data_IF_564450937853
#
_entry.id   IF_564450937853
#
_cell.length_a   1.000
_cell.length_b   1.000
_cell.length_c   1.000
_cell.angle_alpha   90.00
_cell.angle_beta   90.00
_cell.angle_gamma   90.00
#
_symmetry.space_group_name_H-M   'P 1'
#
loop_
_entity.id
_entity.type
_entity.pdbx_description
1 polymer ?
#
# COMPACT_ATOMS: atom_id res chain seq x y z
N UNK A 1 -13.34 4.84 -4.59
CA UNK A 1 -12.78 5.72 -5.37
C UNK A 1 -11.71 6.25 -4.90
N UNK A 2 -10.49 6.50 -5.73
CA UNK A 2 -9.33 7.34 -5.07
C UNK A 2 -9.27 8.12 -4.08
N UNK A 3 -8.49 8.69 -3.51
CA UNK A 3 -8.31 9.70 -2.56
C UNK A 3 -7.01 10.48 -2.78
N UNK A 4 -6.20 9.98 -3.57
CA UNK A 4 -5.28 10.48 -4.48
C UNK A 4 -5.85 11.62 -5.21
N UNK A 5 -5.64 13.39 -4.84
CA UNK A 5 -6.09 14.52 -5.82
C UNK A 5 -5.09 14.56 -6.32
N UNK A 6 -4.82 15.00 -7.58
CA UNK A 6 -4.15 15.56 -8.97
C UNK A 6 -4.33 16.62 -9.48
N UNK A 7 -3.68 17.22 -9.88
CA UNK A 7 -4.06 19.07 -9.98
C UNK A 7 -4.70 18.73 -11.87
N UNK A 8 -5.83 19.70 -11.67
CA UNK A 8 -6.35 19.80 -12.93
C UNK A 8 -5.85 20.30 -14.05
N UNK A 9 -4.93 20.69 -13.66
CA UNK A 9 -3.71 22.12 -14.76
C UNK A 9 -2.93 20.70 -15.31
N UNK A 10 -2.43 20.09 -16.75
CA UNK A 10 -1.23 18.93 -16.80
C UNK A 10 -0.06 19.62 -16.41
N UNK A 11 0.47 19.21 -15.55
CA UNK A 11 1.95 19.41 -15.29
C UNK A 11 2.98 19.00 -15.97
N UNK A 12 4.01 19.51 -15.81
CA UNK A 12 5.51 19.26 -17.04
C UNK A 12 6.01 18.38 -16.44
N UNK A 13 6.21 16.91 -16.87
CA UNK A 13 7.02 16.29 -15.97
C UNK A 13 8.64 16.47 -15.68
N UNK A 14 8.94 17.28 -16.52
CA UNK A 14 10.18 17.78 -16.84
C UNK A 14 10.23 19.11 -15.66
N UNK A 15 9.43 20.16 -15.70
CA UNK A 15 9.51 20.88 -14.77
C UNK A 15 9.66 20.50 -13.02
N UNK A 16 8.62 19.10 -13.41
CA UNK A 16 8.54 18.96 -11.43
C UNK A 16 9.76 18.29 -11.58
N UNK A 17 10.49 17.82 -12.22
CA UNK A 17 11.73 16.91 -12.53
C UNK A 17 12.92 18.33 -11.65
N UNK A 18 12.83 19.41 -12.74
CA UNK A 18 13.66 20.69 -11.52
C UNK A 18 13.17 20.70 -10.49
N UNK A 19 11.90 21.17 -10.48
CA UNK A 19 11.76 21.36 -8.77
C UNK A 19 11.76 20.71 -7.71
N UNK A 20 11.97 19.30 -8.27
CA UNK A 20 12.55 18.05 -6.88
C UNK A 20 13.98 18.25 -6.47
N UNK A 21 14.48 18.64 -8.45
CA UNK A 21 16.23 18.72 -8.00
C UNK A 21 16.70 19.59 -7.02
N UNK A 22 16.03 21.03 -7.30
CA UNK A 22 16.00 21.84 -6.57
C UNK A 22 16.00 21.63 -5.37
N UNK A 23 14.43 21.34 -4.86
CA UNK A 23 13.91 20.65 -3.86
C UNK A 23 15.75 19.66 -2.19
N UNK A 24 15.86 18.83 -3.62
CA UNK A 24 16.92 18.18 -3.01
C UNK A 24 18.39 18.92 -2.88
N UNK A 25 18.40 20.17 -2.73
CA UNK A 25 19.89 21.19 -2.89
C UNK A 25 19.52 21.40 -1.45
N UNK A 26 21.21 21.86 -0.90
CA UNK A 26 21.79 22.18 -0.22
C UNK A 26 21.73 21.69 0.97
N UNK A 27 21.83 22.09 2.53
CA UNK A 27 22.18 21.81 3.81
C UNK A 27 20.41 21.30 4.33
N UNK A 28 20.14 20.04 4.08
CA UNK A 28 18.46 19.41 4.27
C UNK A 28 17.89 19.51 2.53
N UNK A 29 16.69 18.94 3.26
CA UNK A 29 15.62 18.63 2.16
C UNK A 29 14.65 19.43 2.22
N UNK A 30 14.13 20.11 1.35
CA UNK A 30 12.20 20.40 1.02
C UNK A 30 11.63 19.82 0.83
N UNK A 31 11.23 19.31 2.31
CA UNK A 31 10.08 17.69 1.74
C UNK A 31 8.66 18.73 1.33
N UNK A 32 8.74 20.02 1.95
CA UNK A 32 7.04 20.32 1.55
C UNK A 32 7.17 20.38 0.19
N UNK A 33 8.32 20.62 -0.90
CA UNK A 33 8.10 20.42 -2.38
C UNK A 33 8.02 19.71 -2.22
N UNK A 34 8.74 18.25 -2.61
CA UNK A 34 8.84 16.90 -2.57
C UNK A 34 7.14 16.47 -2.28
N UNK A 35 6.72 16.55 -1.21
CA UNK A 35 5.50 15.82 -0.96
C UNK A 35 4.42 16.64 -1.76
N UNK A 36 4.19 18.24 -1.57
CA UNK A 36 3.53 19.03 -2.57
C UNK A 36 3.50 18.77 -4.14
N UNK A 37 4.57 18.28 -4.48
CA UNK A 37 4.67 17.71 -5.98
C UNK A 37 4.67 16.03 -6.00
N UNK A 38 5.06 15.02 -5.11
CA UNK A 38 5.10 13.35 -5.39
C UNK A 38 3.49 13.06 -5.06
N UNK A 39 3.07 13.91 -3.85
CA UNK A 39 1.61 13.56 -3.54
C UNK A 39 0.80 13.83 -3.91
N UNK A 40 0.39 14.30 -4.89
CA UNK A 40 -0.37 14.89 -6.14
C UNK A 40 -0.04 14.47 -7.72
N UNK A 41 1.10 13.60 -8.21
CA UNK A 41 0.65 12.50 -9.52
C UNK A 41 0.66 11.31 -8.99
N UNK A 42 -0.38 11.20 -10.04
CA UNK A 42 -0.51 9.47 -9.99
C UNK A 42 0.58 8.48 -10.67
N UNK A 43 0.22 7.44 -10.95
CA UNK A 43 1.44 6.70 -11.44
C UNK A 43 2.30 7.10 -12.96
N UNK A 44 1.33 7.26 -13.68
CA UNK A 44 1.76 7.55 -15.27
C UNK A 44 2.56 8.49 -14.90
N UNK A 45 2.16 10.01 -14.13
CA UNK A 45 3.07 11.11 -14.23
C UNK A 45 4.34 11.12 -13.14
N UNK A 46 4.21 9.88 -12.09
CA UNK A 46 5.28 9.57 -11.01
C UNK A 46 6.35 9.07 -12.41
N UNK A 47 6.09 8.00 -13.01
CA UNK A 47 6.66 7.25 -13.96
C UNK A 47 7.40 8.38 -15.49
N UNK A 48 6.64 9.52 -15.84
CA UNK A 48 7.39 10.23 -16.68
C UNK A 48 8.42 11.14 -15.62
N UNK A 49 8.01 11.97 -14.65
CA UNK A 49 8.83 12.54 -13.70
C UNK A 49 10.11 11.88 -13.22
N UNK A 50 10.47 10.46 -13.13
CA UNK A 50 11.47 9.50 -12.92
C UNK A 50 12.16 9.77 -14.29
N UNK A 51 11.35 9.60 -15.34
CA UNK A 51 12.17 9.85 -16.91
C UNK A 51 12.67 10.63 -17.06
N UNK A 52 12.55 12.00 -17.18
CA UNK A 52 12.73 12.92 -17.21
C UNK A 52 13.83 13.27 -16.32
N UNK A 53 13.61 13.25 -14.49
CA UNK A 53 14.66 13.58 -13.57
C UNK A 53 16.11 12.58 -14.14
N UNK A 54 15.74 11.52 -14.71
CA UNK A 54 16.95 10.43 -15.39
C UNK A 54 17.44 11.57 -16.16
N UNK A 55 16.97 11.63 -17.29
CA UNK A 55 17.22 12.24 -18.85
C UNK A 55 17.97 14.02 -18.35
N UNK A 56 17.55 14.62 -16.96
CA UNK A 56 18.13 16.06 -17.38
C UNK A 56 19.30 15.63 -16.17
N UNK A 57 18.85 15.08 -15.69
CA UNK A 57 20.22 15.00 -14.39
C UNK A 57 20.80 14.03 -14.15
N UNK A 58 20.72 12.64 -15.28
CA UNK A 58 21.27 11.60 -14.86
C UNK A 58 21.68 10.86 -13.82
N UNK A 59 20.68 11.17 -13.05
CA UNK A 59 20.54 10.45 -11.83
C UNK A 59 19.00 10.20 -11.50
N UNK A 60 18.77 8.60 -10.89
CA UNK A 60 17.44 7.88 -10.43
C UNK A 60 17.25 8.90 -9.20
N UNK A 61 15.70 9.33 -9.51
CA UNK A 61 14.76 9.83 -8.74
C UNK A 61 14.62 9.33 -6.80
N UNK A 62 14.60 8.28 -7.27
CA UNK A 62 14.13 7.13 -5.80
C UNK A 62 15.69 6.40 -5.18
N UNK A 63 16.46 6.95 -6.13
CA UNK A 63 18.71 6.99 -4.91
C UNK A 63 18.23 8.19 -4.45
N UNK A 64 18.19 9.03 -5.12
CA UNK A 64 18.02 10.97 -4.44
C UNK A 64 16.78 10.67 -3.15
N UNK A 65 15.82 10.29 -3.52
CA UNK A 65 15.27 10.27 -2.28
C UNK A 65 15.49 10.03 -0.91
N UNK A 66 16.35 8.61 -1.35
CA UNK A 66 16.78 7.16 -0.81
C UNK A 66 18.44 7.84 0.12
N UNK A 67 19.19 8.97 -0.45
CA UNK A 67 19.82 9.47 0.40
C UNK A 67 19.74 11.22 0.93
N UNK A 68 18.58 11.96 0.35
CA UNK A 68 18.09 12.97 1.21
C UNK A 68 17.16 12.53 2.67
N UNK A 69 16.79 11.99 2.27
CA UNK A 69 15.41 11.63 3.34
C UNK A 69 15.48 10.44 4.07
N UNK A 70 15.16 10.80 5.59
CA UNK A 70 15.64 9.44 6.77
C UNK A 70 14.39 8.70 7.05
N UNK A 71 14.39 7.85 7.99
CA UNK A 71 13.22 7.71 8.91
C UNK A 71 11.90 6.80 7.86
N UNK A 72 10.65 6.94 8.20
CA UNK A 72 9.14 6.77 8.22
C UNK A 72 8.98 7.77 6.60
N UNK A 73 9.27 8.83 6.77
CA UNK A 73 9.10 9.59 5.35
C UNK A 73 9.68 8.95 4.25
N UNK A 74 11.26 8.37 4.28
CA UNK A 74 12.28 8.34 2.99
C UNK A 74 11.10 6.68 2.78
N UNK A 75 11.09 5.98 4.09
CA UNK A 75 10.17 4.68 3.74
C UNK A 75 8.71 4.76 2.68
N UNK A 76 7.62 5.75 3.02
CA UNK A 76 7.13 6.14 2.71
C UNK A 76 7.15 6.56 1.48
N UNK A 77 7.68 7.45 1.07
CA UNK A 77 8.38 7.99 -0.59
C UNK A 77 8.40 7.19 -1.37
N UNK A 78 9.98 6.71 -1.17
CA UNK A 78 10.31 5.07 -1.94
C UNK A 78 9.11 4.16 -2.45
N UNK A 79 7.95 3.49 -1.31
CA UNK A 79 6.87 2.73 -1.98
C UNK A 79 5.98 3.52 -2.70
N UNK A 80 5.89 4.69 -2.56
CA UNK A 80 4.96 5.78 -3.55
C UNK A 80 5.72 5.85 -4.71
N UNK A 81 6.81 6.44 -5.10
CA UNK A 81 7.26 6.37 -6.19
C UNK A 81 7.09 5.69 -7.50
N UNK A 82 7.33 3.98 -6.47
CA UNK A 82 7.16 3.14 -7.52
C UNK A 82 5.96 3.52 -8.26
N UNK A 83 5.88 2.26 -9.27
CA UNK A 83 4.79 2.28 -10.13
C UNK A 83 3.76 1.10 -8.89
N UNK A 84 2.81 0.85 -9.27
CA UNK A 84 1.65 -0.06 -8.20
C UNK A 84 1.69 -1.59 -8.21
N UNK A 85 2.33 -2.13 -9.83
CA UNK A 85 3.11 -3.50 -9.49
C UNK A 85 4.33 -3.64 -9.26
N UNK A 86 5.32 -2.80 -9.19
CA UNK A 86 6.69 -3.11 -8.78
C UNK A 86 6.54 -2.49 -7.57
N UNK A 87 5.46 -1.85 -6.62
CA UNK A 87 5.06 -1.74 -5.04
C UNK A 87 4.82 -2.31 -4.58
N UNK A 88 4.32 -3.11 -5.05
CA UNK A 88 3.46 -4.74 -4.44
C UNK A 88 4.37 -6.14 -4.30
N UNK A 89 5.21 -5.85 -5.49
CA UNK A 89 6.16 -6.82 -5.78
C UNK A 89 7.50 -6.36 -4.66
N UNK A 90 7.84 -5.20 -4.14
CA UNK A 90 9.02 -4.71 -3.28
C UNK A 90 8.36 -5.24 -1.76
N UNK A 91 6.96 -4.82 -1.53
CA UNK A 91 6.11 -5.18 -0.56
C UNK A 91 6.57 -6.85 -0.21
N UNK A 92 5.86 -7.25 -0.87
CA UNK A 92 6.49 -9.21 -1.20
C UNK A 92 7.68 -9.19 -1.01
N UNK A 93 8.80 -8.79 -1.51
CA UNK A 93 10.08 -9.06 -1.21
C UNK A 93 10.49 -8.73 0.14
N UNK A 94 10.16 -7.54 0.37
CA UNK A 94 10.41 -7.32 2.05
C UNK A 94 9.87 -8.23 3.24
N UNK A 95 8.61 -8.62 2.44
CA UNK A 95 8.00 -10.08 3.80
C UNK A 95 8.14 -10.81 3.71
N UNK A 96 8.67 -11.28 2.47
CA UNK A 96 9.19 -12.68 2.60
C UNK A 96 10.64 -13.12 2.64
N UNK A 97 11.56 -12.08 2.25
CA UNK A 97 13.43 -11.95 2.42
C UNK A 97 13.64 -11.34 3.48
N UNK A 98 12.81 -10.65 4.39
CA UNK A 98 13.54 -9.79 5.55
C UNK A 98 13.90 -10.61 6.62
N UNK A 99 14.66 -10.34 7.57
CA UNK A 99 15.51 -10.98 9.16
C UNK A 99 13.64 -11.37 9.68
N UNK A 100 12.72 -10.91 9.27
CA UNK A 100 11.30 -11.47 10.17
C UNK A 100 10.37 -11.21 8.70
N UNK A 101 10.26 -12.76 8.66
CA UNK A 101 8.55 -12.52 7.78
C UNK A 101 7.46 -12.39 8.13
N UNK A 102 7.39 -11.46 7.33
CA UNK A 102 6.11 -10.04 7.61
C UNK A 102 4.79 -10.81 6.47
N UNK A 103 4.46 -12.15 6.80
CA UNK A 103 3.15 -12.98 6.08
C UNK A 103 2.01 -11.83 6.01
N UNK A 104 1.80 -11.28 7.30
CA UNK A 104 0.79 -10.24 6.66
C UNK A 104 0.70 -9.30 5.59
N UNK A 105 1.83 -8.92 5.60
CA UNK A 105 1.89 -7.79 4.53
C UNK A 105 1.96 -8.58 3.45
N UNK A 106 2.58 -9.58 3.15
CA UNK A 106 2.21 -10.81 2.05
C UNK A 106 0.87 -10.97 1.48
N UNK A 107 0.12 -11.32 2.62
CA UNK A 107 -0.77 -11.47 2.15
C UNK A 107 -2.12 -10.22 2.22
N UNK A 108 -1.62 -9.71 2.68
CA UNK A 108 -2.68 -8.31 2.26
C UNK A 108 -2.68 -7.78 0.67
N UNK A 109 -1.33 -7.86 0.27
CA UNK A 109 -1.32 -7.88 -0.94
C UNK A 109 -1.25 -8.56 -2.16
N UNK A 110 -1.33 -9.98 -1.43
CA UNK A 110 -1.58 -10.81 -2.91
C UNK A 110 -3.43 -11.01 -2.31
N UNK A 111 -4.29 -11.08 -1.50
CA UNK A 111 -5.60 -11.10 -1.10
C UNK A 111 -6.03 -9.64 -1.45
N UNK A 112 -5.71 -8.66 -1.60
CA UNK A 112 -5.92 -7.63 -2.08
C UNK A 112 -6.22 -6.73 -3.38
N UNK A 113 -5.73 -7.83 -4.55
CA UNK A 113 -5.59 -7.38 -5.63
C UNK A 113 -6.47 -7.93 -7.03
N UNK A 114 -6.39 -8.17 -7.86
CA UNK A 114 -7.03 -8.54 -8.94
C UNK A 114 -6.10 -9.74 -9.55
N UNK A 115 -7.04 -10.92 -10.49
CA UNK A 115 -6.23 -11.68 -11.02
C UNK A 115 -5.07 -10.60 -12.02
N UNK A 116 -6.09 -9.98 -12.95
CA UNK A 116 -4.87 -9.04 -13.55
C UNK A 116 -3.46 -8.60 -13.10
N UNK A 117 -3.80 -7.67 -11.59
CA UNK A 117 -2.87 -7.38 -10.93
C UNK A 117 -2.03 -7.69 -10.60
N UNK A 118 -2.24 -9.46 -9.69
CA UNK A 118 -1.55 -9.92 -9.54
C UNK A 118 -0.51 -10.86 -10.47
N UNK A 119 -0.75 -10.92 -11.79
CA UNK A 119 0.13 -11.17 -13.20
C UNK A 119 0.72 -10.39 -13.25
N UNK A 120 0.56 -9.01 -12.92
CA UNK A 120 1.95 -7.80 -13.54
C UNK A 120 2.44 -8.02 -12.06
N UNK A 121 1.94 -8.09 -10.74
CA UNK A 121 2.82 -7.99 -10.00
C UNK A 121 4.04 -9.25 -9.74
N UNK A 122 3.66 -10.43 -10.14
CA UNK A 122 4.51 -11.41 -10.12
C UNK A 122 5.44 -11.24 -11.61
N UNK A 123 5.45 -10.35 -12.16
CA UNK A 123 6.29 -9.88 -13.28
C UNK A 123 7.40 -8.94 -12.75
N UNK A 124 6.94 -7.93 -12.17
CA UNK A 124 7.61 -6.99 -11.89
C UNK A 124 8.09 -7.56 -10.08
N UNK A 125 7.94 -8.78 -9.56
CA UNK A 125 8.51 -9.14 -8.61
C UNK A 125 9.64 -10.48 -8.69
N UNK A 126 9.18 -10.70 -10.37
CA UNK A 126 10.60 -11.84 -11.11
C UNK A 126 11.99 -10.83 -11.31
N UNK A 127 11.29 -9.86 -11.92
CA UNK A 127 12.46 -8.69 -12.71
C UNK A 127 13.29 -8.04 -10.99
N UNK A 128 12.49 -7.95 -9.91
CA UNK A 128 13.49 -7.07 -8.83
C UNK A 128 13.76 -8.43 -7.82
N UNK A 129 13.58 -9.33 -7.95
CA UNK A 129 14.27 -10.43 -6.88
C UNK A 129 15.41 -11.47 -7.82
N UNK A 130 15.21 -11.37 -8.58
CA UNK A 130 16.03 -11.96 -9.71
C UNK A 130 15.18 -13.20 -10.03
N UNK A 131 15.31 -14.40 -10.80
CA UNK A 131 14.65 -15.71 -10.86
C UNK A 131 15.42 -16.92 -9.97
N UNK A 132 16.75 -16.23 -9.73
CA UNK A 132 17.49 -17.20 -8.94
C UNK A 132 17.32 -17.51 -7.59
N UNK A 133 16.36 -16.54 -7.10
CA UNK A 133 16.50 -16.12 -5.93
C UNK A 133 15.26 -16.53 -5.06
N UNK A 134 13.43 -16.86 -5.90
CA UNK A 134 12.49 -17.79 -5.59
C UNK A 134 12.60 -18.80 -4.96
N UNK A 135 12.57 -19.65 -3.64
CA UNK A 135 12.72 -20.49 -3.10
C UNK A 135 10.92 -21.51 -3.50
N UNK A 136 10.96 -22.61 -3.24
CA UNK A 136 10.07 -22.96 -2.99
C UNK A 136 8.42 -22.90 -2.70
N UNK A 137 8.56 -22.29 -1.14
CA UNK A 137 7.69 -22.04 -0.35
C UNK A 137 6.76 -20.65 -0.82
N UNK A 138 7.80 -19.36 -1.77
CA UNK A 138 7.57 -18.78 -2.20
C UNK A 138 6.65 -18.66 -3.45
N UNK A 139 6.72 -19.74 -4.71
CA UNK A 139 6.24 -20.35 -5.73
C UNK A 139 5.21 -20.59 -5.14
N UNK A 140 5.19 -21.83 -4.19
CA UNK A 140 3.68 -22.35 -3.95
C UNK A 140 3.18 -21.53 -3.27
N UNK A 141 3.30 -20.15 -2.59
CA UNK A 141 2.54 -19.11 -1.94
C UNK A 141 1.36 -18.16 -3.40
N UNK A 142 2.57 -18.02 -4.03
CA UNK A 142 2.48 -16.91 -5.04
C UNK A 142 1.28 -17.53 -6.23
N UNK A 143 1.48 -18.99 -5.90
CA UNK A 143 0.13 -20.09 -7.35
C UNK A 143 -1.16 -20.12 -6.30
N UNK A 144 -1.26 -20.07 -5.16
CA UNK A 144 -1.96 -20.93 -4.57
C UNK A 144 -2.49 -19.39 -4.25
N UNK A 145 -2.22 -18.43 -4.41
CA UNK A 145 -2.66 -17.27 -4.02
C UNK A 145 -3.37 -16.27 -5.32
N UNK A 146 -3.07 -16.41 -6.31
CA UNK A 146 -3.29 -15.72 -7.59
C UNK A 146 -4.28 -16.74 -8.36
N UNK A 147 -4.23 -17.98 -8.26
CA UNK A 147 -5.68 -18.16 -9.29
C UNK A 147 -6.89 -18.60 -8.73
N UNK A 148 -7.22 -18.10 -7.85
CA UNK A 148 -9.15 -17.91 -7.57
C UNK A 148 -9.48 -16.87 -7.27
N UNK A 149 -10.57 -17.00 -7.80
CA UNK A 149 -11.39 -15.51 -7.70
C UNK A 149 -12.00 -14.93 -6.53
N UNK A 150 -11.97 -13.63 -6.38
CA UNK A 150 -12.69 -13.44 -4.97
C UNK A 150 -14.42 -13.67 -5.23
N UNK A 151 -14.76 -13.52 -6.33
CA UNK A 151 -16.34 -13.90 -6.40
C UNK A 151 -16.94 -14.84 -6.15
N UNK A 152 -15.63 -15.72 -6.17
CA UNK A 152 -16.00 -17.44 -5.48
C UNK A 152 -16.02 -17.64 -4.15
N UNK A 153 -14.64 -16.92 -3.85
CA UNK A 153 -14.52 -16.70 -2.59
C UNK A 153 -15.85 -16.59 -1.44
N UNK A 154 -16.05 -15.29 -1.79
CA UNK A 154 -17.29 -15.05 -1.47
C UNK A 154 -18.71 -15.89 -1.63
N UNK A 155 -19.17 -16.43 -2.88
CA UNK A 155 -20.11 -17.71 -2.89
C UNK A 155 -20.02 -18.47 -2.23
N UNK A 156 -18.44 -19.53 -1.98
CA UNK A 156 -18.15 -20.68 -0.93
C UNK A 156 -18.31 -19.66 0.53
N UNK A 157 -17.99 -19.06 0.77
CA UNK A 157 -18.49 -18.20 2.14
C UNK A 157 -19.83 -18.13 2.88
N UNK A 158 -20.79 -17.65 1.27
CA UNK A 158 -22.34 -17.78 1.52
C UNK A 158 -22.66 -19.02 1.90
N UNK A 159 -22.39 -20.00 0.99
CA UNK A 159 -22.87 -21.18 0.92
C UNK A 159 -23.26 -22.01 2.24
N UNK A 160 -21.34 -21.96 2.61
CA UNK A 160 -21.16 -22.76 3.82
C UNK A 160 -22.00 -22.69 5.12
N UNK A 161 -22.26 -20.46 5.07
CA UNK A 161 -23.11 -19.95 6.05
C UNK A 161 -24.67 -20.90 5.92
N UNK A 162 -25.13 -20.88 5.07
CA UNK A 162 -26.85 -21.62 4.85
C UNK A 162 -26.35 -23.03 5.04
N UNK A 163 -25.42 -23.84 5.08
CA UNK A 163 -25.16 -25.21 5.19
C UNK A 163 -24.80 -24.99 6.69
N UNK A 164 -24.26 -24.72 7.27
CA UNK A 164 -23.53 -24.98 8.62
C UNK A 164 -24.30 -23.91 9.70
N UNK A 165 -25.19 -22.89 9.23
CA UNK A 165 -25.64 -21.72 10.29
C UNK A 165 -24.58 -21.59 10.98
N UNK A 166 -23.22 -21.53 10.62
CA UNK A 166 -21.64 -21.23 10.99
C UNK A 166 -21.08 -20.69 9.81
N UNK A 167 -20.42 -19.08 10.32
CA UNK A 167 -19.78 -18.24 9.38
C UNK A 167 -18.65 -19.26 9.08
N UNK A 168 -18.15 -19.31 7.94
CA UNK A 168 -17.10 -19.61 7.21
C UNK A 168 -15.38 -18.94 7.70
N UNK A 169 -15.70 -17.48 8.57
CA UNK A 169 -14.75 -16.71 9.37
C UNK A 169 -14.74 -17.61 10.29
N UNK A 170 -15.57 -17.94 11.05
CA UNK A 170 -15.72 -18.76 12.60
C UNK A 170 -15.30 -20.20 12.38
N UNK A 171 -15.55 -20.72 11.48
CA UNK A 171 -14.96 -21.90 11.09
C UNK A 171 -12.83 -21.62 10.97
N UNK A 172 -12.78 -20.99 10.51
CA UNK A 172 -11.53 -21.02 9.58
C UNK A 172 -10.57 -20.32 11.21
N UNK A 173 -11.03 -19.51 12.38
CA UNK A 173 -10.65 -19.26 13.09
C UNK A 173 -10.29 -20.64 14.24
N UNK A 174 -11.54 -21.32 13.95
CA UNK A 174 -10.83 -22.37 15.35
C UNK A 174 -10.16 -23.83 14.43
N UNK A 175 -10.18 -23.33 13.61
CA UNK A 175 -9.27 -24.99 12.91
C UNK A 175 -7.77 -24.33 12.67
N UNK A 176 -8.08 -22.71 12.60
CA UNK A 176 -6.30 -23.03 12.13
C UNK A 176 -5.83 -21.71 13.19
N UNK A 177 -4.48 -21.74 12.86
CA UNK A 177 -3.80 -20.42 13.77
C UNK A 177 -2.45 -20.14 12.80
N UNK A 178 -1.58 -19.53 13.33
CA UNK A 178 -0.70 -18.10 12.92
C UNK A 178 -0.90 -18.37 11.45
N UNK A 179 0.42 -17.88 10.63
CA UNK A 179 -0.02 -17.13 9.43
C UNK A 179 -0.83 -17.85 8.30
N UNK A 180 -0.72 -19.06 8.26
CA UNK A 180 -1.89 -19.67 7.60
C UNK A 180 -3.26 -19.27 7.83
N UNK A 181 -3.75 -19.42 9.10
CA UNK A 181 -5.32 -19.22 9.21
C UNK A 181 -5.49 -17.52 8.86
N UNK A 182 -4.41 -16.39 9.61
CA UNK A 182 -4.09 -15.26 8.96
C UNK A 182 -4.70 -15.44 7.55
N UNK A 183 -3.40 -15.93 6.89
CA UNK A 183 -3.80 -16.37 5.59
C UNK A 183 -5.49 -16.04 4.63
N UNK A 184 -6.50 -17.48 5.26
CA UNK A 184 -7.71 -17.49 5.10
C UNK A 184 -7.88 -16.71 5.14
N UNK A 185 -8.23 -15.47 6.74
CA UNK A 185 -9.08 -14.98 7.04
C UNK A 185 -9.02 -13.29 6.36
N UNK A 186 -7.42 -13.34 5.74
CA UNK A 186 -7.56 -11.93 4.81
C UNK A 186 -8.34 -12.24 3.57
N UNK A 187 -8.05 -13.40 2.89
CA UNK A 187 -8.87 -13.70 1.37
C UNK A 187 -10.21 -13.50 1.98
N UNK A 188 -10.97 -14.06 3.09
CA UNK A 188 -12.52 -13.87 3.20
C UNK A 188 -12.98 -12.85 3.81
N UNK A 189 -12.21 -11.82 4.60
CA UNK A 189 -12.96 -10.78 5.09
C UNK A 189 -12.51 -9.66 3.57
N UNK A 190 -11.45 -9.95 2.67
CA UNK A 190 -10.87 -8.69 1.82
C UNK A 190 -12.40 -9.20 0.92
N UNK A 191 -12.05 -10.38 0.64
CA UNK A 191 -13.96 -10.69 -0.26
C UNK A 191 -14.89 -10.33 -0.03
N UNK A 192 -15.53 -10.08 1.66
CA UNK A 192 -16.69 -9.88 2.32
C UNK A 192 -16.21 -8.40 2.02
N UNK A 193 -15.62 -7.71 2.52
CA UNK A 193 -15.71 -6.13 2.25
C UNK A 193 -14.01 -5.69 2.71
N UNK A 194 -13.52 -5.36 1.52
CA UNK A 194 -12.02 -4.96 1.32
C UNK A 194 -11.86 -3.37 2.18
N UNK A 195 -12.96 -2.66 1.87
CA UNK A 195 -12.91 -1.20 2.99
C UNK A 195 -12.95 -1.37 4.34
N UNK A 196 -13.88 -2.74 5.04
CA UNK A 196 -13.59 -2.86 6.56
C UNK A 196 -12.36 -3.56 6.84
N UNK A 197 -12.16 -4.41 6.12
CA UNK A 197 -10.66 -5.02 6.48
C UNK A 197 -9.15 -4.11 6.40
N UNK A 198 -8.90 -2.86 5.65
CA UNK A 198 -8.13 -2.33 5.92
C UNK A 198 -8.33 -0.90 6.45
N UNK A 199 -9.82 -0.63 7.00
CA UNK A 199 -10.21 -0.10 8.37
C UNK A 199 -9.58 -0.81 9.83
N UNK A 200 -10.05 -1.64 9.50
CA UNK A 200 -9.28 -2.41 10.40
C UNK A 200 -7.72 -2.81 10.97
N UNK A 201 -6.82 -2.76 9.64
CA UNK A 201 -5.45 -3.02 9.55
C UNK A 201 -5.32 -1.41 9.96
N UNK A 202 -5.76 -0.85 9.32
CA UNK A 202 -5.12 0.84 10.00
C UNK A 202 -5.55 1.02 11.62
N UNK A 203 -6.81 1.44 12.21
CA UNK A 203 -6.83 1.32 13.25
C UNK A 203 -5.86 0.35 14.42
N UNK A 204 -5.81 -1.08 13.70
CA UNK A 204 -4.70 -1.93 14.73
C UNK A 204 -3.49 -1.25 14.60
N UNK A 205 -2.75 -0.67 13.41
CA UNK A 205 -1.77 -0.35 13.12
C UNK A 205 -1.34 1.01 14.44
N UNK A 206 -2.42 1.66 14.44
CA UNK A 206 -2.32 3.06 14.95
C UNK A 206 -3.41 2.86 16.70
N UNK A 207 -3.69 1.61 16.81
CA UNK A 207 -4.14 1.70 18.85
C UNK A 207 -3.19 1.13 19.64
N UNK A 208 -2.70 1.72 20.59
CA UNK A 208 -2.17 1.02 21.70
C UNK A 208 -0.65 2.01 21.33
N UNK A 209 0.20 1.07 22.71
CA UNK A 209 1.22 2.30 22.56
C UNK A 209 2.81 2.28 21.27
N UNK A 210 2.97 3.37 20.42
CA UNK A 210 3.39 3.67 19.63
C UNK A 210 2.44 2.96 18.25
N UNK A 211 3.31 2.83 17.09
CA UNK A 211 2.62 2.83 15.43
C UNK A 211 2.74 2.23 14.95
N UNK A 212 1.96 1.10 14.26
CA UNK A 212 3.31 0.25 13.12
C UNK A 212 3.39 0.57 12.27
N UNK A 213 3.76 1.50 12.00
CA UNK A 213 4.26 2.18 10.54
C UNK A 213 4.32 1.86 9.41
N UNK A 214 4.60 0.28 9.11
CA UNK A 214 4.75 -0.24 8.39
C UNK A 214 3.50 -0.87 7.81
N UNK A 215 2.77 -1.12 8.65
CA UNK A 215 1.09 -1.58 8.59
C UNK A 215 0.80 0.13 7.37
N UNK A 216 0.86 0.75 8.45
CA UNK A 216 0.16 2.44 8.30
C UNK A 216 1.08 2.90 6.54
N UNK A 217 1.47 2.56 6.83
CA UNK A 217 2.51 2.64 5.11
C UNK A 217 1.95 1.94 4.10
N UNK A 218 2.34 0.97 4.39
CA UNK A 218 1.89 0.04 3.56
C UNK A 218 0.04 -0.04 2.66
N UNK A 219 -0.25 0.41 4.19
CA UNK A 219 -2.22 0.56 3.22
C UNK A 219 -2.35 1.72 2.80
N UNK A 220 -1.85 2.58 3.39
CA UNK A 220 -2.20 4.11 2.58
C UNK A 220 -1.50 4.26 1.21
N UNK A 221 -0.11 4.07 1.46
CA UNK A 221 0.49 4.00 -0.40
C UNK A 221 -0.36 3.02 -1.25
N UNK A 222 -0.52 1.93 -0.73
CA UNK A 222 -1.14 0.95 -1.87
C UNK A 222 -3.22 1.35 -2.42
N UNK A 223 -3.67 2.00 -1.17
CA UNK A 223 -4.56 2.04 -1.35
C UNK A 223 -5.24 3.57 -2.03
N UNK A 224 -4.24 4.11 -1.62
CA UNK A 224 -4.65 6.12 -1.88
C UNK A 224 -5.60 5.81 -3.40
N UNK A 225 -4.98 5.38 -4.34
CA UNK A 225 -4.92 5.26 -5.98
C UNK A 225 -6.30 4.50 -6.34
N UNK A 226 -6.91 3.36 -5.40
CA UNK A 226 -7.60 2.70 -5.36
C UNK A 226 -9.21 2.76 -4.85
N UNK A 227 -9.35 3.19 -3.54
CA UNK A 227 -10.40 2.42 -2.78
C UNK A 227 -9.98 3.85 -1.13
N UNK A 228 -9.20 4.10 -0.93
CA UNK A 228 -9.31 4.88 0.08
C UNK A 228 -10.68 5.95 0.47
N UNK A 229 -11.73 6.25 -0.27
CA UNK A 229 -12.44 7.23 0.12
C UNK A 229 -13.13 5.99 0.53
N UNK A 230 -13.22 4.85 0.51
CA UNK A 230 -14.34 3.83 1.03
C UNK A 230 -13.79 3.24 2.16
N UNK A 231 -12.33 2.75 2.28
CA UNK A 231 -12.11 2.88 3.79
C UNK A 231 -11.97 3.95 4.42
N UNK A 232 -11.97 5.41 4.34
CA UNK A 232 -12.00 6.22 4.82
C UNK A 232 -13.85 6.36 5.54
N UNK A 233 -14.64 6.16 5.33
CA UNK A 233 -15.82 6.05 4.82
C UNK A 233 -16.17 4.70 6.18
N UNK A 234 -15.91 3.69 5.84
CA UNK A 234 -15.97 2.68 6.49
C UNK A 234 -14.84 2.50 8.12
N UNK A 235 -14.15 3.42 8.10
CA UNK A 235 -13.08 3.71 9.16
C UNK A 235 -14.25 4.70 10.48
N UNK A 236 -14.67 5.33 9.74
CA UNK A 236 -15.45 6.36 10.47
C UNK A 236 -16.62 5.91 10.81
N UNK A 237 -17.22 5.01 10.17
CA UNK A 237 -18.39 4.50 10.57
C UNK A 237 -18.32 3.28 11.87
N UNK A 238 -16.85 2.69 11.79
CA UNK A 238 -16.58 1.54 12.85
C UNK A 238 -16.07 2.28 14.14
N UNK A 239 -15.33 3.47 14.27
CA UNK A 239 -14.63 3.96 15.30
C UNK A 239 -15.06 5.42 15.63
N UNK A 240 -15.88 5.86 14.90
CA UNK A 240 -16.61 7.14 15.68
C UNK A 240 -15.40 9.00 15.14
N UNK A 241 -14.30 8.33 14.25
CA UNK A 241 -13.29 9.38 13.91
C UNK A 241 -12.56 9.23 12.76
N UNK A 242 -12.40 10.28 12.54
CA UNK A 242 -12.02 10.08 10.67
C UNK A 242 -10.80 9.12 10.66
N UNK A 243 -10.58 9.20 9.43
CA UNK A 243 -8.77 8.27 9.17
C UNK A 243 -7.75 9.58 9.22
N UNK A 244 -8.52 10.63 8.87
CA UNK A 244 -6.93 11.90 8.64
C UNK A 244 -6.62 12.15 10.20
N UNK A 245 -7.92 12.19 10.94
CA UNK A 245 -6.99 12.64 12.35
C UNK A 245 -6.66 11.55 13.42
N UNK A 246 -6.96 10.35 12.81
CA UNK A 246 -6.50 9.06 13.60
C UNK A 246 -4.52 9.60 12.97
N UNK A 247 -3.79 9.11 11.72
CA UNK A 247 -3.36 9.71 11.25
C UNK A 247 -2.67 10.87 12.13
N UNK A 248 -3.27 11.92 12.37
CA UNK A 248 -2.65 12.98 12.67
C UNK A 248 -2.21 12.79 14.24
N UNK A 249 -2.87 12.10 14.92
CA UNK A 249 -2.38 12.39 16.16
C UNK A 249 -1.36 11.08 16.85
N UNK A 250 -1.11 9.86 15.19
CA UNK A 250 -0.09 8.61 15.34
C UNK A 250 0.93 9.09 14.76
N UNK A 251 1.14 9.99 14.17
CA UNK A 251 2.56 10.62 13.08
C UNK A 251 2.66 12.12 13.39
N UNK A 252 3.88 12.06 12.80
CA UNK A 252 4.61 13.60 12.68
C UNK A 252 5.41 13.90 12.06
N UNK A 253 5.77 15.38 11.67
CA UNK A 253 6.35 15.90 10.82
C UNK A 253 5.98 15.96 9.37
N UNK A 254 7.11 15.52 8.76
CA UNK A 254 7.32 15.29 6.99
C UNK A 254 6.59 14.08 6.90
N UNK A 255 6.24 13.25 7.85
CA UNK A 255 6.00 11.99 7.14
C UNK A 255 4.27 11.83 7.65
N UNK A 256 3.73 12.61 8.49
CA UNK A 256 2.33 12.70 8.68
C UNK A 256 2.13 13.42 7.53
N UNK A 257 2.26 14.55 7.36
CA UNK A 257 2.31 15.37 6.38
C UNK A 257 1.65 14.79 4.51
N UNK A 258 3.00 13.99 4.39
CA UNK A 258 2.69 13.00 3.41
C UNK A 258 1.49 11.78 3.67
N UNK A 259 1.70 11.37 4.93
CA UNK A 259 0.58 10.68 4.49
C UNK A 259 -1.33 11.20 4.89
N UNK A 260 -0.75 12.19 5.11
CA UNK A 260 -2.22 13.13 4.76
C UNK A 260 -2.87 13.68 3.80
N UNK A 261 -1.66 13.77 2.91
CA UNK A 261 -1.46 14.48 1.31
C UNK A 261 -2.35 12.91 0.58
N UNK A 262 -1.69 12.02 0.60
CA UNK A 262 -2.25 10.55 -0.03
C UNK A 262 -3.84 10.04 0.42
N UNK A 263 -4.13 10.23 1.74
CA UNK A 263 -5.69 9.96 2.27
C UNK A 263 -6.27 11.29 2.09
N UNK A 264 -5.93 12.72 1.84
CA UNK A 264 -6.59 13.35 1.63
C UNK A 264 -7.66 14.14 2.56
N UNK A 265 -8.40 15.09 2.58
CA UNK A 265 -9.30 15.71 3.59
C UNK A 265 -10.69 14.76 3.13
N UNK A 266 -11.15 14.93 4.71
CA UNK A 266 -12.82 14.42 4.99
C UNK A 266 -13.52 15.45 4.41
N UNK A 267 -13.80 14.96 3.22
CA UNK A 267 -15.16 15.49 2.70
C UNK A 267 -16.20 15.95 3.39
N UNK A 268 -16.66 17.08 4.36
CA UNK A 268 -17.55 16.77 5.12
C UNK A 268 -19.03 16.88 3.93
N UNK A 269 -19.64 15.95 4.25
CA UNK A 269 -21.23 15.94 3.15
C UNK A 269 -21.88 17.27 4.28
#
# INVERSE_FOLDING_TARGET
MASLTVPPVPTWPRQDAIDLHKAFRGFGCDSTTVISILAHRDAAQRAAIQQEYRAVFNQDLARRIASELSGNHKRAMLLWVLDPATRDATILKQALTGDVTNLRAATEVVCSRTPSQLRVVRQAYRARAGERRLGTDERAFIRVFSERSWAHMAAVARAYHHMYDRSLEQAVKSETSGNFGFGLLTVLRSADSPARYFARVLHKAMKGLGTSDSALIRVVVTRAEIDMQYIKAEYHRMYKRSLADAIHAETSGNYRTFLLSLVGRDRTY
#
